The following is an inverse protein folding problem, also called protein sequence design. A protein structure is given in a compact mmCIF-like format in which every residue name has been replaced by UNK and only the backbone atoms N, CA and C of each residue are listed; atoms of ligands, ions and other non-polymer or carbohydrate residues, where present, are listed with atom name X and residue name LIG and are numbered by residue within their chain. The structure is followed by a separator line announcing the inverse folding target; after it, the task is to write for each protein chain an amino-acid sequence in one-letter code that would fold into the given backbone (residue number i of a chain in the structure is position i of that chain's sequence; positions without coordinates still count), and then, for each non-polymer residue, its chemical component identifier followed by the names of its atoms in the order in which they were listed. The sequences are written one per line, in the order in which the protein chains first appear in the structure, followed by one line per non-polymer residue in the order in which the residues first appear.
data_IF_648775486557
#
_entry.id   IF_648775486557
#
_cell.length_a   1.000
_cell.length_b   1.000
_cell.length_c   1.000
_cell.angle_alpha   90.00
_cell.angle_beta   90.00
_cell.angle_gamma   90.00
#
_symmetry.space_group_name_H-M   'P 1'
#
loop_
_entity.id
_entity.type
_entity.pdbx_description
1 polymer ?
#
# COMPACT_ATOMS: atom_id res chain seq x y z
N UNK A 1 19.96 13.40 11.91
CA UNK A 1 19.42 12.78 13.37
C UNK A 1 18.78 11.51 13.21
N UNK A 2 18.96 10.42 13.61
CA UNK A 2 17.84 9.26 13.79
C UNK A 2 16.97 9.18 15.05
N UNK A 3 16.47 8.33 14.76
CA UNK A 3 15.13 7.77 16.14
C UNK A 3 15.63 7.68 17.45
N UNK A 4 16.34 7.15 17.60
CA UNK A 4 17.29 6.73 18.92
C UNK A 4 17.86 7.89 19.30
N UNK A 5 18.38 8.92 18.25
CA UNK A 5 18.91 10.21 18.81
C UNK A 5 17.77 11.34 19.48
N UNK A 6 16.18 11.09 18.73
CA UNK A 6 15.15 11.64 19.28
C UNK A 6 14.49 10.89 20.77
N UNK A 7 14.97 10.12 20.93
CA UNK A 7 14.53 9.08 22.45
C UNK A 7 13.31 8.32 22.00
N UNK A 8 13.41 7.83 20.49
CA UNK A 8 12.06 7.29 20.35
C UNK A 8 12.89 5.30 20.68
N UNK A 9 11.75 4.85 21.11
CA UNK A 9 11.88 3.37 21.79
C UNK A 9 11.29 2.32 20.96
N UNK A 10 11.53 1.32 21.18
CA UNK A 10 10.70 0.10 20.82
C UNK A 10 9.27 0.13 20.99
N UNK A 11 8.26 1.14 21.91
CA UNK A 11 7.07 0.98 22.53
C UNK A 11 6.62 2.27 21.00
N UNK A 12 7.25 3.39 21.28
CA UNK A 12 7.18 4.79 20.65
C UNK A 12 7.30 4.34 19.12
N UNK A 13 8.06 3.31 18.56
CA UNK A 13 8.51 3.17 17.12
C UNK A 13 6.79 2.39 17.30
N UNK A 14 5.91 1.34 17.65
CA UNK A 14 4.94 0.98 17.11
C UNK A 14 3.73 1.46 17.04
N UNK A 15 3.74 2.59 18.59
CA UNK A 15 2.71 3.55 18.29
C UNK A 15 2.92 4.20 16.59
N UNK A 16 3.81 4.85 16.61
CA UNK A 16 4.30 5.51 15.22
C UNK A 16 3.67 4.67 14.28
N UNK A 17 4.19 3.36 13.97
CA UNK A 17 4.05 2.95 12.86
C UNK A 17 2.09 2.76 13.01
N UNK A 18 1.35 2.34 13.88
CA UNK A 18 0.04 2.43 14.01
C UNK A 18 -0.58 3.59 13.72
N UNK A 19 0.05 4.37 13.90
CA UNK A 19 -0.65 6.15 13.16
C UNK A 19 -0.53 6.37 12.01
N UNK A 20 0.71 5.73 11.52
CA UNK A 20 1.25 5.94 10.47
C UNK A 20 0.02 5.49 9.22
N UNK A 21 -0.26 3.69 9.89
CA UNK A 21 -0.93 2.65 9.23
C UNK A 21 -2.48 3.42 9.37
N UNK A 22 -2.81 3.63 10.16
CA UNK A 22 -4.36 4.85 10.35
C UNK A 22 -4.43 5.76 9.44
N UNK A 23 -3.19 6.73 9.50
CA UNK A 23 -3.74 8.16 8.47
C UNK A 23 -3.47 7.51 7.18
N UNK A 24 -2.64 6.60 6.87
CA UNK A 24 -2.36 7.06 5.58
C UNK A 24 -2.74 5.63 4.71
N UNK A 25 -3.74 4.46 5.74
CA UNK A 25 -4.70 3.52 5.03
C UNK A 25 -3.38 2.54 4.16
N UNK A 26 -2.09 2.80 4.32
CA UNK A 26 -1.31 1.86 3.86
C UNK A 26 -0.76 0.77 4.90
N UNK A 27 0.00 -0.29 4.77
CA UNK A 27 0.73 -1.27 5.46
C UNK A 27 1.93 -1.20 6.05
N UNK A 28 2.18 -0.71 6.69
CA UNK A 28 3.60 -0.45 7.65
C UNK A 28 4.23 -1.76 8.24
N UNK A 29 5.47 -2.35 7.95
CA UNK A 29 6.37 -3.12 8.88
C UNK A 29 6.47 -3.13 10.61
N UNK A 30 6.38 -3.93 10.85
CA UNK A 30 7.28 -3.95 12.60
C UNK A 30 8.41 -3.28 12.75
N UNK A 31 9.48 -3.35 11.68
CA UNK A 31 10.29 -3.31 11.70
C UNK A 31 10.82 -1.80 10.95
N UNK A 32 10.04 -1.05 10.56
CA UNK A 32 10.02 -0.12 9.74
C UNK A 32 11.16 1.32 10.10
N UNK A 33 11.25 1.65 11.78
CA UNK A 33 12.13 2.17 12.49
C UNK A 33 13.58 1.68 12.42
N UNK A 34 13.31 0.26 12.21
CA UNK A 34 14.92 0.05 11.98
C UNK A 34 15.30 0.20 10.97
N UNK A 35 14.52 -0.69 9.77
CA UNK A 35 15.11 -0.46 8.65
C UNK A 35 15.13 0.95 7.79
N UNK A 36 14.06 2.05 8.61
CA UNK A 36 14.24 3.33 8.06
C UNK A 36 14.71 3.96 8.92
N UNK A 37 15.88 4.64 9.45
CA UNK A 37 16.28 5.10 11.65
C UNK A 37 16.04 6.48 11.41
N UNK A 38 15.73 6.79 9.99
CA UNK A 38 15.51 8.52 10.46
C UNK A 38 13.97 8.82 9.31
N UNK A 39 14.03 10.23 9.56
CA UNK A 39 12.16 10.74 9.44
C UNK A 39 12.65 10.89 7.93
N UNK A 40 13.68 10.95 7.52
CA UNK A 40 14.21 11.50 6.35
C UNK A 40 13.97 10.28 5.02
N UNK A 41 14.36 8.85 5.85
CA UNK A 41 14.49 7.82 5.39
C UNK A 41 12.90 7.00 5.30
N UNK A 42 12.49 7.44 6.37
CA UNK A 42 10.71 6.84 6.49
C UNK A 42 10.26 7.57 5.69
N UNK A 43 10.11 8.84 5.61
CA UNK A 43 9.38 9.86 3.82
C UNK A 43 9.47 9.08 3.21
N UNK A 44 10.72 8.94 2.63
CA UNK A 44 10.96 8.65 0.89
C UNK A 44 10.59 7.09 1.03
N UNK A 45 10.79 6.14 1.93
CA UNK A 45 10.11 4.99 1.68
C UNK A 45 8.40 5.16 1.70
N UNK A 46 7.94 5.74 2.41
CA UNK A 46 6.18 6.04 3.06
C UNK A 46 6.01 6.37 1.22
N UNK A 47 6.41 7.64 0.87
CA UNK A 47 6.43 8.04 -0.52
C UNK A 47 6.25 6.96 -1.71
N UNK A 48 7.26 6.30 -2.22
CA UNK A 48 7.26 5.25 -2.62
C UNK A 48 6.23 4.35 -2.86
N UNK A 49 6.09 3.45 -1.27
CA UNK A 49 4.94 2.87 -1.06
C UNK A 49 3.46 3.01 -1.61
N UNK A 50 3.02 4.09 -1.07
CA UNK A 50 1.90 5.28 -1.41
C UNK A 50 1.66 5.66 -3.19
N UNK A 51 2.73 6.05 -3.94
CA UNK A 51 3.00 5.85 -5.39
C UNK A 51 2.58 4.31 -6.09
N UNK A 52 3.28 3.43 -5.28
CA UNK A 52 2.82 1.92 -5.77
C UNK A 52 1.34 1.52 -5.50
N UNK A 53 0.95 1.64 -4.50
CA UNK A 53 -0.58 1.63 -4.36
C UNK A 53 -1.16 2.30 -5.36
N UNK A 54 -0.59 3.32 -5.72
CA UNK A 54 -2.22 3.72 -6.86
C UNK A 54 -1.65 2.77 -8.47
N UNK A 55 -0.90 2.32 -8.35
CA UNK A 55 -0.59 1.28 -9.48
C UNK A 55 -1.24 -0.16 -9.10
N UNK A 56 -2.90 -0.04 -8.70
CA UNK A 56 -3.44 -1.31 -8.66
C UNK A 56 -4.66 -1.15 -9.55
N UNK A 57 -3.74 -1.82 -10.54
CA UNK A 57 -4.06 -1.87 -12.45
C UNK A 57 -6.04 -1.85 -12.44
N UNK A 58 -6.85 -0.64 -12.67
CA UNK A 58 -7.32 -0.54 -13.80
C UNK A 58 -7.36 -1.03 -15.19
N UNK A 59 -6.80 -2.59 -15.39
CA UNK A 59 -6.88 -2.66 -16.79
C UNK A 59 -8.13 -3.52 -16.63
N UNK A 60 -8.90 -3.51 -17.59
CA UNK A 60 -10.53 -3.73 -17.52
C UNK A 60 -10.28 -5.16 -18.54
N UNK A 61 -11.15 -5.80 -18.62
CA UNK A 61 -11.94 -6.53 -19.54
C UNK A 61 -13.38 -6.80 -18.96
N UNK A 62 -14.41 -5.54 -19.54
CA UNK A 62 -15.82 -6.32 -19.65
C UNK A 62 -15.79 -7.23 -20.19
N UNK A 63 -16.43 -8.74 -19.56
CA UNK A 63 -16.44 -9.48 -19.89
C UNK A 63 -17.52 -9.03 -20.93
N UNK A 64 -17.98 -8.27 -22.23
CA UNK A 64 -18.73 -9.31 -23.23
C UNK A 64 -19.24 -10.19 -23.13
N UNK A 65 -20.26 -10.34 -22.70
CA UNK A 65 -21.34 -11.67 -22.60
C UNK A 65 -21.81 -11.60 -24.14
N UNK A 66 -20.96 -12.34 -24.97
CA UNK A 66 -21.28 -13.06 -26.18
C UNK A 66 -22.69 -13.60 -26.01
N UNK A 67 -24.27 -12.74 -25.86
CA UNK A 67 -25.11 -12.96 -26.25
C UNK A 67 -25.09 -14.23 -27.52
N UNK A 68 -25.14 -14.89 -27.66
CA UNK A 68 -25.37 -15.85 -29.23
C UNK A 68 -26.55 -15.85 -28.92
N UNK A 69 -27.73 -14.90 -29.29
CA UNK A 69 -29.10 -15.35 -29.65
C UNK A 69 -28.68 -15.15 -31.39
N UNK A 70 -28.48 -16.66 -31.98
CA UNK A 70 -28.98 -17.35 -33.14
C UNK A 70 -29.82 -17.82 -33.53
N UNK A 71 -31.13 -18.06 -34.20
CA UNK A 71 -31.83 -18.58 -34.39
C UNK A 71 -31.94 -19.68 -34.95
N UNK A 72 -32.35 -21.42 -34.78
CA UNK A 72 -32.95 -21.45 -35.56
C UNK A 72 -32.12 -22.17 -36.65
N UNK A 73 -32.06 -23.42 -37.10
CA UNK A 73 -31.97 -24.36 -38.23
C UNK A 73 -32.12 -25.53 -38.17
N UNK A 74 -33.41 -25.52 -38.87
CA UNK A 74 -34.45 -27.03 -39.07
C UNK A 74 -33.59 -28.58 -39.81
N UNK A 75 -33.69 -29.33 -39.23
CA UNK A 75 -33.70 -30.60 -40.49
C UNK A 75 -34.37 -32.08 -39.33
#
# INVERSE_FOLDING_TARGET
TGFFDLGIDSLTSVELRNKLQSSLKCSVPSTVTLDYPTIKALVEYLYQQLLLEQVSYSNTVPTEEINEDREEITL
#
